data_IF_276897475905
#
_entry.id   IF_276897475905
#
_cell.length_a   1.000
_cell.length_b   1.000
_cell.length_c   1.000
_cell.angle_alpha   90.00
_cell.angle_beta   90.00
_cell.angle_gamma   90.00
#
_symmetry.space_group_name_H-M   'P 1'
#
loop_
_entity.id
_entity.type
_entity.pdbx_description
1 polymer ?
#
# COMPACT_ATOMS: atom_id res chain seq x y z
N UNK A 1 -7.07 11.57 1.60
CA UNK A 1 -7.43 12.27 0.58
C UNK A 1 -6.75 13.35 0.36
N UNK A 2 -6.96 13.97 1.62
CA UNK A 2 -6.42 16.08 1.90
C UNK A 2 -5.24 16.61 0.99
N UNK A 3 -4.03 15.43 1.35
CA UNK A 3 -2.90 15.50 1.05
C UNK A 3 -2.88 15.81 -0.65
N UNK A 4 -3.82 14.42 -1.33
CA UNK A 4 -3.97 14.93 -2.45
C UNK A 4 -4.66 16.09 -3.34
N UNK A 5 -5.51 16.42 -2.56
CA UNK A 5 -5.85 18.02 -3.26
C UNK A 5 -4.71 19.05 -2.99
N UNK A 6 -4.04 19.07 -2.01
CA UNK A 6 -3.24 20.04 -1.98
C UNK A 6 -1.58 20.16 -2.39
N UNK A 7 -1.34 18.41 -3.17
CA UNK A 7 -0.51 18.66 -3.77
C UNK A 7 -0.17 18.05 -4.92
N UNK A 8 -1.33 17.88 -5.80
CA UNK A 8 -1.95 17.31 -7.15
C UNK A 8 -2.52 18.34 -7.84
N UNK A 9 -1.76 18.63 -8.96
CA UNK A 9 -2.90 19.26 -10.41
C UNK A 9 -4.42 18.26 -10.43
N UNK A 10 -5.36 19.21 -11.61
CA UNK A 10 -6.30 19.09 -11.16
C UNK A 10 -6.31 17.38 -12.41
N UNK A 11 -5.07 17.13 -13.26
CA UNK A 11 -5.19 16.15 -14.26
C UNK A 11 -4.04 15.24 -13.46
N UNK A 12 -3.23 15.01 -12.48
CA UNK A 12 -2.80 14.51 -11.70
C UNK A 12 -4.18 13.67 -10.67
N UNK A 13 -4.86 14.51 -9.95
CA UNK A 13 -5.42 14.30 -9.15
C UNK A 13 -6.96 13.53 -9.88
N UNK A 14 -7.41 13.45 -11.04
CA UNK A 14 -8.35 12.81 -11.91
C UNK A 14 -7.79 11.47 -12.50
N UNK A 15 -6.33 11.68 -11.99
CA UNK A 15 -5.94 10.40 -12.68
C UNK A 15 -5.24 9.38 -11.95
N UNK A 16 -5.93 9.80 -10.43
CA UNK A 16 -5.92 8.89 -9.40
C UNK A 16 -6.53 7.71 -9.75
N UNK A 17 -6.01 6.80 -8.82
CA UNK A 17 -6.92 5.44 -9.50
C UNK A 17 -5.62 4.00 -8.40
N UNK A 18 -6.28 2.51 -8.22
CA UNK A 18 -5.79 1.96 -7.66
C UNK A 18 -4.19 2.18 -7.66
N UNK A 19 -3.95 1.92 -9.03
CA UNK A 19 -2.29 1.20 -9.33
C UNK A 19 -1.41 2.55 -9.11
N UNK A 20 -2.20 3.65 -9.05
CA UNK A 20 -1.10 5.17 -8.45
C UNK A 20 -1.05 5.13 -7.07
N UNK A 21 -2.15 4.34 -5.71
CA UNK A 21 -2.08 4.91 -4.68
C UNK A 21 -1.25 3.31 -4.48
N UNK A 22 -1.08 2.36 -4.80
CA UNK A 22 -0.86 1.12 -4.75
C UNK A 22 1.06 1.39 -5.06
N UNK A 23 1.26 1.62 -6.00
CA UNK A 23 2.86 2.38 -6.10
C UNK A 23 3.40 3.41 -5.32
N UNK A 24 2.57 4.62 -4.80
CA UNK A 24 2.76 4.95 -3.80
C UNK A 24 2.93 4.77 -2.14
N UNK A 25 2.56 3.64 -1.85
CA UNK A 25 2.57 2.94 -0.90
C UNK A 25 3.73 2.10 -1.07
N UNK A 26 3.65 1.24 -1.87
CA UNK A 26 5.26 0.85 -2.00
C UNK A 26 6.50 1.68 -1.81
N UNK A 27 6.38 2.78 -2.42
CA UNK A 27 7.16 3.88 -2.14
C UNK A 27 7.61 4.18 -0.68
N UNK A 28 6.47 4.25 -0.27
CA UNK A 28 6.28 4.71 0.97
C UNK A 28 7.11 3.21 2.35
N UNK A 29 6.63 2.09 1.83
CA UNK A 29 6.93 0.95 2.47
C UNK A 29 8.53 0.89 1.68
N UNK A 30 9.10 0.97 0.78
CA UNK A 30 10.51 1.26 0.65
C UNK A 30 11.49 2.17 1.41
N UNK A 31 11.00 3.06 1.76
CA UNK A 31 11.67 4.75 1.94
C UNK A 31 11.47 4.14 3.51
N UNK A 32 10.36 3.72 4.38
CA UNK A 32 10.95 3.37 5.42
C UNK A 32 11.51 2.50 6.11
N UNK A 33 11.73 1.11 4.66
CA UNK A 33 13.16 0.17 4.91
C UNK A 33 14.72 0.94 4.75
N UNK A 34 14.08 1.44 3.91
CA UNK A 34 15.78 2.52 3.81
C UNK A 34 16.13 3.08 5.16
N UNK A 35 14.89 4.20 5.32
CA UNK A 35 15.57 4.76 6.69
C UNK A 35 15.77 4.08 7.78
N UNK A 36 15.37 2.96 8.17
CA UNK A 36 15.57 2.42 9.56
C UNK A 36 17.02 1.32 8.84
N UNK A 37 17.24 1.16 8.11
CA UNK A 37 18.46 0.66 7.51
C UNK A 37 19.84 2.34 7.89
N UNK A 38 19.58 3.03 8.21
CA UNK A 38 20.46 4.37 8.66
C UNK A 38 21.53 4.48 7.92
N UNK A 39 22.98 4.75 8.35
CA UNK A 39 24.34 4.34 7.94
C UNK A 39 24.40 3.41 7.07
N UNK A 40 24.00 1.88 7.50
CA UNK A 40 24.57 0.71 7.03
C UNK A 40 23.74 -0.26 6.09
N UNK A 41 23.48 1.26 4.90
CA UNK A 41 22.23 1.14 3.79
C UNK A 41 22.86 0.27 2.78
N UNK A 42 22.28 -1.06 2.89
CA UNK A 42 22.45 -2.53 1.80
C UNK A 42 21.27 -3.25 1.44
N UNK A 43 21.56 -3.73 0.63
CA UNK A 43 20.67 -4.74 -0.47
C UNK A 43 19.89 -5.46 1.02
N UNK A 44 20.90 -6.31 1.58
CA UNK A 44 20.56 -7.16 2.63
C UNK A 44 19.37 -6.63 4.23
N UNK A 45 19.93 -5.21 4.29
CA UNK A 45 19.02 -4.73 5.04
C UNK A 45 17.90 -4.63 4.60
N UNK A 46 17.96 -3.63 3.52
CA UNK A 46 16.73 -3.38 3.40
C UNK A 46 15.88 -4.66 3.20
N UNK A 47 16.21 -5.74 2.78
CA UNK A 47 15.33 -6.95 2.30
C UNK A 47 15.08 -7.57 4.00
N UNK A 48 15.94 -7.33 5.23
CA UNK A 48 15.28 -7.72 6.51
C UNK A 48 14.99 -6.95 6.85
N UNK A 49 14.71 -5.32 6.83
CA UNK A 49 13.70 -4.11 7.20
C UNK A 49 12.26 -4.71 6.79
N UNK A 50 12.57 -4.85 5.22
CA UNK A 50 10.98 -5.18 4.95
C UNK A 50 10.21 -6.50 5.16
N UNK A 51 10.90 -7.30 5.22
CA UNK A 51 10.85 -8.57 5.86
C UNK A 51 10.00 -8.60 7.44
N UNK A 52 10.66 -7.54 8.31
CA UNK A 52 10.09 -7.02 9.04
C UNK A 52 8.98 -6.58 9.24
N UNK A 53 8.37 -6.32 8.53
CA UNK A 53 7.41 -5.36 8.40
C UNK A 53 6.02 -6.05 8.53
N UNK A 54 5.54 -5.69 10.04
CA UNK A 54 4.44 -6.33 10.42
C UNK A 54 3.14 -4.97 10.22
N UNK A 55 2.43 -4.68 9.83
CA UNK A 55 0.82 -4.07 9.89
C UNK A 55 1.36 -2.60 9.21
N UNK A 56 2.03 -2.57 8.83
CA UNK A 56 2.94 -1.18 8.49
C UNK A 56 1.75 -0.08 8.36
N UNK A 57 1.32 1.09 9.08
CA UNK A 57 0.29 1.69 8.43
C UNK A 57 0.61 2.61 7.46
N UNK A 58 -0.56 2.92 6.55
CA UNK A 58 -0.06 4.15 5.73
C UNK A 58 -0.75 5.25 5.55
N UNK A 59 -1.09 5.73 6.36
CA UNK A 59 -2.30 6.53 6.15
C UNK A 59 -3.54 6.76 5.88
N UNK A 60 -4.17 5.25 5.57
CA UNK A 60 -5.22 5.13 5.64
C UNK A 60 -5.97 4.96 4.32
N UNK A 61 -4.92 4.45 3.18
CA UNK A 61 -4.66 4.89 2.09
C UNK A 61 -5.28 3.29 1.41
N UNK A 62 -4.53 2.21 2.44
CA UNK A 62 -4.83 0.65 2.23
C UNK A 62 -5.19 0.12 3.46
N UNK A 63 -5.43 -0.98 3.48
CA UNK A 63 -4.79 -1.76 4.95
C UNK A 63 -3.62 -1.84 5.12
N UNK A 64 -2.88 -2.11 6.48
CA UNK A 64 -1.52 -2.05 6.80
C UNK A 64 -1.03 -2.96 6.10
N UNK A 65 -0.02 -2.70 5.87
CA UNK A 65 0.89 -3.43 4.79
C UNK A 65 1.99 -4.80 5.54
N UNK A 66 2.34 -5.76 5.12
CA UNK A 66 2.77 -7.02 6.16
C UNK A 66 4.00 -7.89 4.94
N UNK A 67 4.67 -7.57 5.19
CA UNK A 67 6.25 -8.61 4.71
C UNK A 67 6.44 -9.59 5.68
N UNK A 68 6.86 -10.82 5.29
CA UNK A 68 7.67 -11.81 6.28
C UNK A 68 8.57 -12.22 5.81
N UNK A 69 9.50 -13.81 6.34
CA UNK A 69 11.06 -13.99 5.60
C UNK A 69 10.40 -15.11 4.13
N UNK A 70 10.91 -14.82 3.36
CA UNK A 70 10.73 -15.36 2.12
C UNK A 70 9.34 -14.86 1.34
N UNK A 71 8.50 -14.26 1.82
CA UNK A 71 7.43 -13.55 1.62
C UNK A 71 7.43 -12.19 0.90
N UNK A 72 7.26 -11.88 -0.27
CA UNK A 72 7.38 -10.69 -1.41
C UNK A 72 5.85 -10.43 -1.31
N UNK A 73 5.26 -10.91 -1.01
CA UNK A 73 3.73 -10.33 -1.36
C UNK A 73 3.10 -9.71 -0.41
N UNK A 74 2.62 -8.53 -0.93
CA UNK A 74 2.26 -7.09 0.42
C UNK A 74 1.18 -7.37 0.52
N UNK A 75 0.70 -8.49 2.13
CA UNK A 75 -0.60 -9.07 2.64
C UNK A 75 -1.29 -7.51 2.87
N UNK A 76 -2.34 -7.22 2.09
CA UNK A 76 -2.75 -5.99 1.90
C UNK A 76 -4.50 -6.58 2.36
N UNK A 77 -5.58 -6.21 3.11
CA UNK A 77 -6.70 -6.64 2.80
C UNK A 77 -7.17 -6.76 1.87
N UNK A 78 -8.18 -8.01 2.05
CA UNK A 78 -8.81 -8.49 0.49
C UNK A 78 -10.42 -7.84 0.46
N UNK A 79 -10.53 -7.62 -0.43
CA UNK A 79 -12.34 -7.16 -0.41
C UNK A 79 -13.04 -7.32 -1.62
N UNK A 80 -14.50 -7.51 -1.58
CA UNK A 80 -14.76 -8.07 -2.76
C UNK A 80 -15.51 -6.61 -3.41
N UNK A 81 -15.53 -6.44 -4.74
CA UNK A 81 -16.13 -5.44 -5.28
C UNK A 81 -17.07 -5.92 -6.37
N UNK A 82 -18.35 -4.97 -6.37
CA UNK A 82 -18.93 -5.40 -7.14
C UNK A 82 -19.43 -4.25 -8.06
N UNK A 83 -19.08 -4.82 -9.72
CA UNK A 83 -19.37 -3.72 -10.88
C UNK A 83 -20.77 -3.33 -11.09
N UNK A 84 -21.41 -1.69 -11.13
CA UNK A 84 -22.09 -1.29 -11.33
C UNK A 84 -21.88 -0.63 -12.75
N UNK A 85 -22.45 -0.50 -14.13
CA UNK A 85 -21.56 -0.76 -15.28
C UNK A 85 -22.33 0.57 -15.59
N UNK A 86 -24.23 0.60 -15.16
CA UNK A 86 -24.86 1.39 -15.66
C UNK A 86 -24.26 2.60 -15.11
N UNK A 87 -23.60 2.97 -13.91
CA UNK A 87 -23.24 4.07 -12.79
C UNK A 87 -21.69 4.36 -12.94
N UNK A 88 -21.12 3.46 -14.08
CA UNK A 88 -19.48 3.18 -14.15
C UNK A 88 -18.82 3.33 -12.69
N UNK A 89 -19.61 2.67 -12.03
CA UNK A 89 -18.60 2.20 -10.54
C UNK A 89 -18.39 0.93 -9.61
N UNK A 90 -17.63 1.04 -8.99
CA UNK A 90 -17.48 -0.18 -8.40
C UNK A 90 -18.21 0.01 -6.83
N UNK A 91 -19.13 -1.03 -6.73
CA UNK A 91 -19.40 -0.82 -5.05
C UNK A 91 -18.88 -1.68 -3.93
N UNK A 92 -17.91 -1.15 -3.23
CA UNK A 92 -17.00 -2.40 -2.01
C UNK A 92 -18.46 -3.17 -1.20
N UNK A 93 -18.36 -4.76 -1.17
CA UNK A 93 -19.65 -5.09 -1.01
C UNK A 93 -19.04 -6.13 0.43
N UNK A 94 -17.95 -5.80 1.14
CA UNK A 94 -17.22 -6.81 2.23
C UNK A 94 -16.30 -5.24 2.64
N UNK A 95 -16.45 -5.26 3.85
CA UNK A 95 -14.61 -4.86 4.55
C UNK A 95 -13.66 -5.72 4.38
N UNK A 96 -12.39 -5.24 3.99
CA UNK A 96 -11.36 -5.40 3.86
C UNK A 96 -10.77 -6.79 5.09
N UNK A 97 -10.76 -7.85 4.34
CA UNK A 97 -10.03 -8.84 5.22
C UNK A 97 -8.54 -9.26 5.20
N UNK A 98 -7.66 -9.13 6.30
CA UNK A 98 -6.61 -9.15 6.58
C UNK A 98 -6.63 -10.40 6.13
N UNK A 99 -5.46 -11.51 5.29
CA UNK A 99 -5.29 -12.19 4.97
C UNK A 99 -4.08 -13.08 6.26
N UNK A 100 -4.34 -13.42 7.40
CA UNK A 100 -3.23 -14.18 8.16
C UNK A 100 -2.05 -14.60 7.15
N UNK A 101 -0.71 -14.29 7.30
CA UNK A 101 0.27 -15.28 6.95
C UNK A 101 1.00 -15.66 7.69
N UNK A 102 1.96 -16.75 7.67
CA UNK A 102 3.11 -17.44 8.44
C UNK A 102 4.47 -17.21 8.35
#
# INVERSE_FOLDING_TARGET
MDNAQKYLDEKEYKGLNRYSLASYVGSLVMEEAIQQCGEALTRSCVVEKLESLDNFQVGGLMSGVTFGEGNRFSISGVLAVQSQPEEKVFKMVTDPKVIPVR
#
